data_IF_269015350533
#
_entry.id   IF_269015350533
#
_cell.length_a   1.000
_cell.length_b   1.000
_cell.length_c   1.000
_cell.angle_alpha   90.00
_cell.angle_beta   90.00
_cell.angle_gamma   90.00
#
_symmetry.space_group_name_H-M   'P 1'
#
loop_
_entity.id
_entity.type
_entity.pdbx_description
1 polymer ?
#
# COMPACT_ATOMS: atom_id res chain seq x y z
N UNK A 1 -16.98 -19.99 -9.84
CA UNK A 1 -16.30 -19.60 -9.50
C UNK A 1 -15.37 -19.14 -10.50
N UNK A 2 -15.40 -19.00 -10.53
CA UNK A 2 -14.53 -18.50 -10.48
C UNK A 2 -13.63 -18.21 -10.39
N UNK A 3 -13.17 -17.91 -10.82
CA UNK A 3 -11.73 -17.97 -10.11
C UNK A 3 -11.06 -17.07 -10.49
N UNK A 4 -10.36 -16.17 -9.56
CA UNK A 4 -9.58 -15.33 -10.01
C UNK A 4 -8.25 -15.63 -10.30
N UNK A 5 -7.98 -15.20 -11.95
CA UNK A 5 -6.60 -15.57 -12.08
C UNK A 5 -5.43 -14.37 -12.15
N UNK A 6 -4.77 -14.96 -11.00
CA UNK A 6 -3.85 -13.84 -10.85
C UNK A 6 -2.70 -14.28 -11.63
N UNK A 7 -2.01 -13.27 -11.72
CA UNK A 7 -0.60 -13.77 -12.20
C UNK A 7 0.20 -13.61 -11.49
N UNK A 8 1.58 -14.64 -11.96
CA UNK A 8 1.94 -15.18 -11.00
C UNK A 8 3.34 -14.23 -10.80
N UNK A 9 4.23 -14.24 -9.56
CA UNK A 9 5.10 -12.86 -9.14
C UNK A 9 6.04 -13.26 -10.17
N UNK A 10 7.00 -12.30 -10.04
CA UNK A 10 7.90 -12.46 -11.36
C UNK A 10 9.57 -12.14 -10.33
N UNK A 11 9.20 -11.74 -9.20
CA UNK A 11 10.41 -11.32 -8.40
C UNK A 11 10.58 -12.40 -6.63
N UNK A 12 11.41 -13.04 -6.52
CA UNK A 12 11.12 -13.20 -4.69
C UNK A 12 12.01 -12.14 -3.81
N UNK A 13 12.36 -11.04 -4.82
CA UNK A 13 12.46 -9.44 -4.17
C UNK A 13 11.60 -9.35 -2.77
N UNK A 14 11.52 -8.95 -1.63
CA UNK A 14 10.76 -8.25 -1.17
C UNK A 14 10.57 -6.75 -1.18
N UNK A 15 10.17 -5.98 -1.20
CA UNK A 15 9.45 -4.36 -1.07
C UNK A 15 8.61 -4.42 -0.16
N UNK A 16 9.28 -3.06 0.56
CA UNK A 16 8.63 -2.64 1.63
C UNK A 16 8.32 -0.93 0.68
N UNK A 17 7.26 -0.73 0.70
CA UNK A 17 6.80 0.83 0.73
C UNK A 17 6.34 1.47 2.10
N UNK A 18 7.16 2.85 2.25
CA UNK A 18 6.54 3.29 3.24
C UNK A 18 5.73 4.99 2.51
N UNK A 19 4.57 5.18 2.84
CA UNK A 19 3.92 6.16 2.49
C UNK A 19 3.00 6.62 3.55
N UNK A 20 2.03 7.80 3.54
CA UNK A 20 1.53 8.40 4.05
C UNK A 20 -0.01 9.16 3.20
N UNK A 21 -0.28 10.62 2.72
CA UNK A 21 -1.01 10.31 2.43
C UNK A 21 -1.36 11.31 0.58
N UNK A 22 0.17 11.09 -0.01
CA UNK A 22 0.11 11.57 -1.02
C UNK A 22 0.03 10.33 -2.37
N UNK A 23 -1.43 10.69 -2.47
CA UNK A 23 -1.95 9.64 -3.55
C UNK A 23 -1.40 9.39 -4.72
N UNK A 24 -1.08 10.79 -5.51
CA UNK A 24 -0.81 10.43 -6.47
C UNK A 24 0.58 9.66 -6.41
N UNK A 25 1.81 10.55 -5.84
CA UNK A 25 2.75 9.89 -6.07
C UNK A 25 2.89 8.17 -5.69
N UNK A 26 2.43 8.20 -4.49
CA UNK A 26 2.00 6.49 -4.19
C UNK A 26 1.38 5.77 -5.36
N UNK A 27 0.78 6.08 -6.28
CA UNK A 27 -0.26 5.50 -7.78
C UNK A 27 0.98 5.09 -8.27
N UNK A 28 1.77 6.54 -8.25
CA UNK A 28 3.07 6.11 -9.73
C UNK A 28 4.14 4.87 -9.31
N UNK A 29 4.03 4.71 -7.84
CA UNK A 29 5.32 4.29 -7.14
C UNK A 29 4.47 2.37 -7.45
N UNK A 30 3.22 2.83 -7.15
CA UNK A 30 2.53 1.40 -6.96
C UNK A 30 2.33 0.63 -8.32
N UNK A 31 2.18 1.67 -9.28
CA UNK A 31 2.43 1.06 -10.64
C UNK A 31 3.07 0.27 -10.90
N UNK A 32 4.78 1.00 -10.56
CA UNK A 32 5.97 0.63 -10.64
C UNK A 32 6.15 -0.82 -10.00
N UNK A 33 5.53 -1.33 -9.07
CA UNK A 33 5.65 -2.45 -7.98
C UNK A 33 5.01 -3.50 -9.27
N UNK A 34 3.98 -3.14 -9.52
CA UNK A 34 2.54 -4.22 -9.78
C UNK A 34 3.26 -4.51 -11.55
N UNK A 35 4.31 -3.40 -12.11
CA UNK A 35 5.39 -4.20 -13.36
C UNK A 35 6.13 -5.26 -12.64
N UNK A 36 6.82 -5.00 -11.50
CA UNK A 36 7.98 -5.61 -11.27
C UNK A 36 7.37 -6.84 -10.29
N UNK A 37 5.75 -7.13 -9.84
CA UNK A 37 5.27 -8.22 -9.51
C UNK A 37 5.75 -9.18 -8.29
N UNK A 38 6.50 -8.41 -7.56
CA UNK A 38 7.18 -8.94 -6.49
C UNK A 38 6.42 -10.11 -5.80
N UNK A 39 7.38 -11.13 -4.88
CA UNK A 39 6.53 -12.42 -4.59
C UNK A 39 5.82 -11.54 -2.94
N UNK A 40 6.39 -10.96 -2.10
CA UNK A 40 6.40 -10.28 -0.93
C UNK A 40 5.85 -8.47 -1.23
N UNK A 41 5.17 -8.21 -0.45
CA UNK A 41 4.76 -7.02 -0.51
C UNK A 41 4.47 -6.27 0.97
N UNK A 42 5.10 -5.39 1.13
CA UNK A 42 5.07 -4.47 2.96
C UNK A 42 4.91 -3.28 2.95
N UNK A 43 3.57 -2.94 3.61
CA UNK A 43 2.51 -1.84 3.26
C UNK A 43 2.86 -0.80 4.67
N UNK A 44 3.43 -0.16 4.93
CA UNK A 44 3.32 0.36 6.24
C UNK A 44 3.18 2.14 5.65
N UNK A 45 1.32 2.22 6.55
CA UNK A 45 1.14 3.70 6.94
C UNK A 45 1.13 4.63 7.79
N UNK A 46 1.24 5.60 8.24
CA UNK A 46 1.09 6.47 9.07
C UNK A 46 -0.77 6.85 8.99
N UNK A 47 -1.60 7.24 9.92
CA UNK A 47 -2.75 7.64 10.04
C UNK A 47 -2.58 9.09 9.91
N UNK A 48 -3.79 9.60 9.65
CA UNK A 48 -4.11 10.68 9.48
C UNK A 48 -3.66 11.67 10.90
N UNK A 49 -3.40 12.59 10.90
CA UNK A 49 -2.84 13.59 11.75
C UNK A 49 -4.71 14.17 11.95
N UNK A 50 -4.71 14.30 13.70
CA UNK A 50 -6.40 14.52 14.42
C UNK A 50 -6.90 15.67 13.39
N UNK A 51 -7.94 16.04 12.94
CA UNK A 51 -8.38 17.27 12.46
C UNK A 51 -8.11 17.74 11.26
N UNK A 52 -7.16 17.16 10.76
CA UNK A 52 -7.24 17.39 9.21
C UNK A 52 -7.57 16.54 7.79
N UNK A 53 -8.27 17.08 7.81
CA UNK A 53 -8.99 16.51 6.66
C UNK A 53 -8.30 15.93 5.11
N UNK A 54 -7.15 16.90 4.97
CA UNK A 54 -6.89 16.71 3.61
C UNK A 54 -5.68 15.36 3.61
N UNK A 55 -5.05 15.01 5.26
CA UNK A 55 -4.38 13.74 5.36
C UNK A 55 -5.85 13.04 5.34
N UNK A 56 -6.88 13.08 6.00
CA UNK A 56 -7.46 11.61 6.06
C UNK A 56 -7.79 11.29 4.39
N UNK A 57 -8.28 12.28 3.45
CA UNK A 57 -8.44 12.19 2.12
C UNK A 57 -7.71 11.04 1.56
N UNK A 58 -6.42 11.89 1.67
CA UNK A 58 -5.35 11.25 1.28
C UNK A 58 -5.05 9.75 1.43
N UNK A 59 -5.02 9.68 2.72
CA UNK A 59 -4.73 8.57 3.69
C UNK A 59 -5.73 7.28 2.83
N UNK A 60 -6.43 7.78 2.67
CA UNK A 60 -7.86 6.75 2.04
C UNK A 60 -7.76 6.59 1.05
N UNK A 61 -7.19 7.38 0.27
CA UNK A 61 -6.70 7.38 -1.20
C UNK A 61 -5.91 6.21 -1.72
N UNK A 62 -4.69 6.02 -0.92
CA UNK A 62 -3.63 5.29 -0.80
C UNK A 62 -4.08 3.99 -0.53
N UNK A 63 -4.60 3.75 1.02
CA UNK A 63 -5.23 2.09 1.19
C UNK A 63 -6.06 1.72 -0.22
N UNK A 64 -6.93 2.51 -0.91
CA UNK A 64 -7.90 2.40 -2.16
C UNK A 64 -6.99 1.84 -3.51
N UNK A 65 -5.80 2.64 -3.13
CA UNK A 65 -4.87 1.95 -4.47
C UNK A 65 -3.93 0.91 -4.20
N UNK A 66 -4.02 0.51 -2.80
CA UNK A 66 -3.06 -0.91 -2.13
C UNK A 66 -4.23 -1.82 -1.91
N UNK A 67 -5.16 -1.82 -2.32
CA UNK A 67 -5.91 -2.65 -2.30
C UNK A 67 -6.10 -4.03 -2.72
N UNK A 68 -6.80 -4.83 -2.27
CA UNK A 68 -6.30 -6.40 -2.55
C UNK A 68 -6.73 -6.56 -3.85
N UNK A 69 -7.65 -5.68 -4.54
CA UNK A 69 -8.41 -5.68 -6.17
C UNK A 69 -7.66 -5.23 -6.97
N UNK A 70 -6.84 -4.17 -6.38
CA UNK A 70 -5.49 -3.70 -7.38
C UNK A 70 -4.28 -4.64 -7.76
N UNK A 71 -4.06 -5.43 -6.77
CA UNK A 71 -3.02 -7.01 -6.29
C UNK A 71 -3.17 -7.79 -7.22
N UNK A 72 -2.84 -7.92 -8.55
CA UNK A 72 -3.47 -9.18 -9.53
C UNK A 72 -2.32 -9.59 -9.64
N UNK A 73 -1.31 -10.54 -9.14
CA UNK A 73 -0.73 -11.29 -9.03
C UNK A 73 -0.12 -11.94 -7.90
N UNK A 74 0.45 -12.97 -7.67
CA UNK A 74 0.60 -14.06 -6.32
C UNK A 74 1.38 -12.64 -5.48
N UNK A 75 1.21 -12.84 -4.36
CA UNK A 75 1.90 -11.72 -3.38
C UNK A 75 1.26 -12.13 -1.86
N UNK A 76 2.47 -12.17 -1.33
CA UNK A 76 2.45 -12.18 -0.05
C UNK A 76 2.46 -10.85 0.59
N UNK A 77 1.20 -10.18 1.22
CA UNK A 77 0.77 -9.29 1.43
C UNK A 77 0.75 -8.40 2.78
N UNK A 78 1.47 -7.44 3.51
CA UNK A 78 1.47 -7.24 4.93
C UNK A 78 1.49 -5.76 5.08
N UNK A 79 0.21 -5.68 5.42
CA UNK A 79 -0.03 -4.38 5.85
C UNK A 79 -0.25 -3.51 7.43
N UNK A 80 0.79 -2.60 7.69
CA UNK A 80 1.03 -2.50 8.49
C UNK A 80 0.50 -1.04 8.57
N UNK A 81 -0.88 -0.47 8.51
CA UNK A 81 -1.45 0.74 8.69
C UNK A 81 -2.08 0.99 10.13
N UNK A 82 -1.60 2.35 10.67
CA UNK A 82 -1.92 2.97 11.72
C UNK A 82 -2.93 3.40 11.61
N UNK A 83 -4.20 3.93 12.83
CA UNK A 83 -5.25 4.19 13.01
C UNK A 83 -4.94 5.91 13.14
N UNK A 84 -4.10 6.29 13.84
CA UNK A 84 -3.89 7.33 13.63
C UNK A 84 -2.63 8.07 13.66
N UNK A 85 -2.29 9.36 13.23
CA UNK A 85 -0.99 9.49 13.06
C UNK A 85 -0.34 9.81 14.59
N UNK A 86 1.27 8.47 14.50
CA UNK A 86 1.88 8.80 15.51
C UNK A 86 3.20 9.05 15.74
N UNK A 87 3.00 9.98 14.66
CA UNK A 87 4.77 10.93 14.18
C UNK A 87 5.98 9.84 14.30
N UNK A 88 7.01 10.81 14.86
CA UNK A 88 7.90 9.91 15.77
C UNK A 88 8.01 9.90 16.90
N UNK A 89 6.90 9.56 17.55
CA UNK A 89 6.90 9.59 18.96
C UNK A 89 6.98 8.11 19.06
N UNK A 90 7.78 7.41 19.36
CA UNK A 90 7.35 5.73 20.06
C UNK A 90 6.46 5.54 20.76
N UNK A 91 6.34 6.34 21.90
CA UNK A 91 6.03 6.71 23.10
C UNK A 91 4.60 5.52 23.52
#
# INVERSE_FOLDING_TARGET
MENQVKFKAKTDVPVLLIFFSRSEQFQSVFDEVKKARPSKLYLYQDGAREGNESDRIGVEKCRATAADENIDWDCEVHRFYQGKNVGCDPS
#
